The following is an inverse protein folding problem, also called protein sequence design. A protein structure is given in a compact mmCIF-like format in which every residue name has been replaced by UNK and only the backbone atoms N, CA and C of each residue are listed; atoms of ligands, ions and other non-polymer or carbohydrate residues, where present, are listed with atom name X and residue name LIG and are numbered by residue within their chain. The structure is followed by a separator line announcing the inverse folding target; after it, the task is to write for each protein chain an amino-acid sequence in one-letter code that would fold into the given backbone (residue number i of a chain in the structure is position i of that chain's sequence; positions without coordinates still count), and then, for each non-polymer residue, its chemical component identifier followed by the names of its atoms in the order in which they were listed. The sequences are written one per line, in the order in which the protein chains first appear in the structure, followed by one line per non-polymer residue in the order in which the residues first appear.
data_IF_203575413148
#
_entry.id   IF_203575413148
#
_cell.length_a   1.000
_cell.length_b   1.000
_cell.length_c   1.000
_cell.angle_alpha   90.00
_cell.angle_beta   90.00
_cell.angle_gamma   90.00
#
_symmetry.space_group_name_H-M   'P 1'
#
loop_
_entity.id
_entity.type
_entity.pdbx_description
1 polymer ?
#
# COMPACT_ATOMS: atom_id res chain seq x y z
N UNK A 1 12.52 -31.00 -22.46
CA UNK A 1 13.37 -32.33 -21.05
C UNK A 1 12.81 -31.78 -19.91
N UNK A 2 12.46 -33.05 -19.09
CA UNK A 2 11.92 -33.00 -17.89
C UNK A 2 12.88 -31.93 -16.83
N UNK A 3 12.26 -31.29 -16.40
CA UNK A 3 12.54 -30.50 -15.24
C UNK A 3 13.36 -30.99 -13.71
N UNK A 4 12.34 -31.83 -13.37
CA UNK A 4 12.62 -32.84 -12.50
C UNK A 4 13.72 -33.54 -12.78
N UNK A 5 14.10 -34.32 -13.53
CA UNK A 5 15.72 -34.87 -14.07
C UNK A 5 16.48 -34.36 -13.98
N UNK A 6 17.61 -34.06 -12.61
CA UNK A 6 18.63 -33.50 -12.49
C UNK A 6 19.80 -33.93 -13.86
N UNK A 7 20.14 -34.96 -13.81
CA UNK A 7 20.89 -35.59 -14.88
C UNK A 7 20.69 -35.08 -16.65
N UNK A 8 19.09 -35.24 -16.69
CA UNK A 8 18.90 -34.74 -18.00
C UNK A 8 18.89 -32.86 -18.14
N UNK A 9 18.96 -32.70 -16.89
CA UNK A 9 18.50 -31.02 -17.17
C UNK A 9 20.10 -30.58 -17.07
N UNK A 10 21.40 -31.31 -16.55
CA UNK A 10 22.90 -30.72 -16.70
C UNK A 10 23.20 -31.25 -18.02
N UNK A 11 23.27 -32.41 -18.69
CA UNK A 11 23.06 -32.60 -19.83
C UNK A 11 22.90 -31.69 -21.39
N UNK A 12 21.63 -31.29 -21.11
CA UNK A 12 20.98 -30.56 -22.56
C UNK A 12 21.62 -28.60 -21.56
N UNK A 13 21.92 -28.77 -20.36
CA UNK A 13 22.32 -27.10 -20.23
C UNK A 13 24.22 -27.35 -20.85
N UNK A 14 25.15 -28.56 -20.63
CA UNK A 14 25.94 -28.44 -21.43
C UNK A 14 26.00 -28.34 -22.86
N UNK A 15 25.08 -28.89 -23.62
CA UNK A 15 25.14 -28.73 -24.92
C UNK A 15 24.92 -27.37 -25.41
N UNK A 16 23.68 -27.09 -24.63
CA UNK A 16 23.60 -24.94 -24.76
C UNK A 16 24.50 -24.27 -24.57
N UNK A 17 25.76 -25.00 -23.53
CA UNK A 17 26.79 -23.99 -23.32
C UNK A 17 27.85 -24.21 -24.31
N UNK A 18 27.79 -24.77 -25.10
CA UNK A 18 28.81 -25.60 -26.50
C UNK A 18 28.36 -25.19 -27.44
N UNK A 19 26.89 -24.66 -27.94
CA UNK A 19 26.70 -24.38 -28.98
C UNK A 19 27.15 -22.72 -29.13
N UNK A 20 27.47 -22.69 -30.05
CA UNK A 20 27.82 -20.96 -30.97
C UNK A 20 26.57 -20.02 -31.17
N UNK A 21 25.14 -20.77 -31.28
CA UNK A 21 24.33 -20.25 -31.95
C UNK A 21 22.86 -19.87 -30.74
N UNK A 22 22.00 -18.61 -30.83
CA UNK A 22 20.66 -18.96 -30.02
C UNK A 22 20.17 -20.60 -29.81
N UNK A 23 20.28 -20.54 -28.53
CA UNK A 23 19.27 -21.96 -28.08
C UNK A 23 17.96 -21.67 -26.93
N UNK A 24 17.31 -22.44 -27.51
CA UNK A 24 15.81 -22.41 -26.69
C UNK A 24 15.46 -23.58 -25.93
N UNK A 25 15.96 -23.64 -24.89
CA UNK A 25 15.32 -25.04 -23.68
C UNK A 25 14.13 -24.90 -23.07
N UNK A 26 13.66 -25.73 -23.86
CA UNK A 26 11.94 -25.81 -23.55
C UNK A 26 11.83 -27.35 -22.13
N UNK A 27 12.28 -26.37 -20.93
CA UNK A 27 11.54 -27.30 -19.47
C UNK A 27 10.51 -27.32 -19.28
N UNK A 28 10.06 -28.70 -19.09
CA UNK A 28 8.70 -28.81 -18.20
C UNK A 28 8.71 -29.52 -16.73
N UNK A 29 8.20 -28.60 -16.27
CA UNK A 29 7.76 -28.97 -14.74
C UNK A 29 6.37 -28.99 -13.98
N UNK A 30 6.41 -29.53 -13.19
CA UNK A 30 5.27 -29.47 -12.27
C UNK A 30 5.02 -28.90 -10.81
N UNK A 31 4.41 -27.55 -10.73
CA UNK A 31 4.66 -26.72 -9.15
C UNK A 31 3.66 -27.38 -8.60
N UNK A 32 4.75 -27.79 -7.37
CA UNK A 32 4.44 -28.13 -6.09
C UNK A 32 4.37 -29.99 -5.91
N UNK A 33 5.56 -30.32 -6.88
CA UNK A 33 6.13 -31.61 -7.48
C UNK A 33 6.80 -32.33 -5.67
N UNK A 34 6.22 -33.17 -5.44
CA UNK A 34 7.20 -33.65 -4.40
C UNK A 34 6.50 -32.67 -2.93
N UNK A 35 5.60 -32.41 -2.79
CA UNK A 35 4.42 -31.62 -2.05
C UNK A 35 3.42 -32.28 -2.22
N UNK A 36 2.56 -33.16 -1.79
CA UNK A 36 1.62 -33.59 -1.79
C UNK A 36 -0.16 -32.35 -2.03
N UNK A 37 0.61 -31.24 -0.62
CA UNK A 37 -0.41 -30.73 -0.03
C UNK A 37 -0.29 -29.32 -0.95
N UNK A 38 0.63 -28.85 -1.75
CA UNK A 38 1.24 -27.41 -2.81
C UNK A 38 0.67 -28.07 -4.54
N UNK A 39 0.24 -29.61 -4.44
CA UNK A 39 -0.35 -29.52 -5.97
C UNK A 39 -1.58 -29.36 -5.92
N UNK A 40 -2.16 -29.00 -6.84
CA UNK A 40 -3.71 -28.58 -6.96
C UNK A 40 -4.19 -27.48 -6.13
N UNK A 41 -3.47 -26.40 -6.49
CA UNK A 41 -3.20 -25.10 -5.81
C UNK A 41 -4.37 -23.80 -6.51
N UNK A 42 -5.62 -24.27 -6.79
CA UNK A 42 -5.95 -23.26 -8.19
C UNK A 42 -6.30 -21.72 -7.76
N UNK A 43 -6.11 -21.22 -6.16
CA UNK A 43 -5.91 -20.23 -5.66
C UNK A 43 -4.85 -19.39 -5.42
N UNK A 44 -3.55 -20.44 -5.40
CA UNK A 44 -2.14 -20.09 -5.57
C UNK A 44 -1.92 -19.70 -4.25
N UNK A 45 -2.74 -20.28 -3.25
CA UNK A 45 -2.14 -20.33 -2.07
C UNK A 45 -0.37 -21.17 -1.46
N UNK A 46 0.23 -21.72 -2.34
CA UNK A 46 1.04 -22.21 -2.06
C UNK A 46 2.46 -21.07 -3.22
N UNK A 47 2.18 -20.29 -3.86
CA UNK A 47 2.84 -19.43 -4.61
C UNK A 47 3.50 -19.18 -4.12
N UNK A 48 3.66 -18.00 -2.94
CA UNK A 48 4.07 -17.16 -1.76
C UNK A 48 4.40 -17.85 -0.62
N UNK A 49 5.31 -18.48 -0.14
CA UNK A 49 4.87 -19.52 1.11
C UNK A 49 5.55 -18.68 2.63
N UNK A 50 4.30 -18.42 3.28
CA UNK A 50 4.77 -18.19 4.62
C UNK A 50 5.47 -19.19 5.76
N UNK A 51 5.51 -19.15 6.90
CA UNK A 51 5.26 -20.40 7.88
C UNK A 51 4.15 -21.22 8.02
N UNK A 52 4.67 -22.26 7.54
CA UNK A 52 3.86 -23.80 7.75
C UNK A 52 4.42 -24.82 8.41
N UNK A 53 3.34 -25.94 9.28
CA UNK A 53 3.89 -27.15 9.39
C UNK A 53 4.32 -28.51 8.51
N UNK A 54 5.59 -28.65 8.17
CA UNK A 54 6.14 -29.11 6.96
C UNK A 54 5.44 -30.62 7.16
N UNK A 55 5.00 -31.16 7.75
CA UNK A 55 4.11 -32.45 7.99
C UNK A 55 2.44 -32.21 7.07
N UNK A 56 2.02 -31.38 7.90
CA UNK A 56 0.68 -31.44 7.52
C UNK A 56 0.16 -30.04 6.56
N UNK A 57 1.19 -28.91 5.97
CA UNK A 57 0.56 -27.91 5.84
C UNK A 57 0.23 -27.23 6.15
N UNK A 58 -0.53 -27.14 7.73
CA UNK A 58 -0.66 -25.89 8.21
C UNK A 58 -0.11 -25.22 8.53
N UNK A 59 -0.98 -23.86 7.93
CA UNK A 59 -0.46 -22.53 8.38
C UNK A 59 -0.73 -22.02 9.84
N UNK A 60 0.19 -21.42 10.46
CA UNK A 60 -0.66 -20.78 11.68
C UNK A 60 -1.42 -19.84 11.40
N UNK A 61 -2.58 -19.86 12.32
CA UNK A 61 -3.68 -18.95 11.90
C UNK A 61 -3.73 -17.11 12.66
N UNK A 62 -3.35 -16.84 11.75
CA UNK A 62 -3.05 -15.01 12.02
C UNK A 62 -4.45 -14.71 12.27
N UNK A 63 -4.38 -13.72 13.90
CA UNK A 63 -5.08 -13.38 14.71
C UNK A 63 -5.52 -12.17 14.01
N UNK A 64 -6.55 -11.20 13.65
CA UNK A 64 -7.12 -10.07 13.72
C UNK A 64 -7.71 -9.76 12.17
N UNK A 65 -7.74 -9.07 11.22
CA UNK A 65 -8.05 -8.43 9.62
C UNK A 65 -6.72 -7.65 9.74
N UNK A 66 -6.84 -7.79 7.67
CA UNK A 66 -6.30 -6.96 7.50
C UNK A 66 -6.97 -5.64 6.47
N UNK A 67 -6.42 -4.16 6.12
CA UNK A 67 -7.40 -3.42 5.19
C UNK A 67 -8.10 -3.93 3.96
N UNK A 68 -6.93 -4.93 3.39
CA UNK A 68 -7.32 -5.80 2.55
C UNK A 68 -8.48 -6.61 2.24
N UNK A 69 -8.48 -7.07 3.60
CA UNK A 69 -10.14 -8.40 3.46
C UNK A 69 -11.05 -7.20 3.85
N UNK A 70 -10.91 -6.09 4.93
CA UNK A 70 -11.77 -4.98 4.74
C UNK A 70 -12.52 -4.69 3.89
N UNK A 71 -11.73 -3.95 3.02
CA UNK A 71 -12.47 -3.54 1.50
C UNK A 71 -12.50 -4.53 0.61
N UNK A 72 -12.10 -5.89 -0.02
CA UNK A 72 -13.00 -7.25 0.04
C UNK A 72 -14.25 -7.26 0.89
N UNK A 73 -14.43 -7.07 2.06
CA UNK A 73 -15.57 -7.57 2.66
C UNK A 73 -16.73 -6.99 1.85
N UNK A 74 -16.15 -5.20 2.24
CA UNK A 74 -16.81 -3.99 1.87
C UNK A 74 -17.75 -3.81 0.63
N UNK A 75 -16.20 -4.27 -0.09
CA UNK A 75 -16.58 -4.31 -2.20
C UNK A 75 -17.91 -5.59 -2.22
N UNK A 76 -18.08 -6.31 -1.27
CA UNK A 76 -18.98 -7.53 -1.19
C UNK A 76 -20.50 -6.95 -1.02
N UNK A 77 -20.31 -6.06 0.03
CA UNK A 77 -21.95 -5.71 0.65
C UNK A 77 -22.01 -4.68 -0.71
N UNK A 78 -21.22 -3.92 -1.26
CA UNK A 78 -21.53 -2.62 -1.85
C UNK A 78 -21.96 -3.58 -3.67
N UNK A 79 -21.15 -4.49 -3.57
CA UNK A 79 -21.75 -5.07 -5.21
C UNK A 79 -22.87 -5.92 -4.88
N UNK A 80 -23.15 -6.45 -3.55
CA UNK A 80 -25.09 -6.78 -3.56
C UNK A 80 -26.37 -5.70 -3.72
N UNK A 81 -25.82 -4.53 -3.81
CA UNK A 81 -26.38 -3.50 -3.52
C UNK A 81 -26.27 -2.89 -5.24
N UNK A 82 -25.14 -2.71 -5.58
CA UNK A 82 -25.37 -2.19 -7.00
C UNK A 82 -24.36 -3.18 -7.68
N UNK A 83 -25.56 -3.93 -8.87
CA UNK A 83 -24.76 -4.51 -10.00
C UNK A 83 -24.08 -3.68 -10.95
N UNK A 84 -23.70 -2.32 -10.96
CA UNK A 84 -22.75 -1.75 -11.73
C UNK A 84 -21.35 -1.96 -11.71
N UNK A 85 -20.77 -2.19 -9.86
CA UNK A 85 -19.98 -2.75 -9.73
C UNK A 85 -19.46 -4.08 -9.90
N UNK A 86 -17.92 -3.49 -10.72
CA UNK A 86 -17.32 -4.95 -11.18
C UNK A 86 -15.94 -4.83 -10.53
N UNK A 87 -15.27 -5.85 -10.33
CA UNK A 87 -13.63 -6.04 -9.65
C UNK A 87 -12.51 -6.59 -10.88
N UNK A 88 -11.33 -5.66 -11.04
CA UNK A 88 -10.93 -6.01 -12.06
C UNK A 88 -8.96 -6.19 -10.94
N UNK A 89 -8.41 -7.24 -11.31
CA UNK A 89 -7.15 -7.20 -10.94
C UNK A 89 -6.08 -8.12 -12.03
N UNK A 90 -4.34 -7.19 -12.18
CA UNK A 90 -3.82 -7.81 -12.65
C UNK A 90 -3.08 -9.09 -11.91
N UNK A 91 -3.63 -10.26 -12.17
CA UNK A 91 -3.22 -11.37 -11.68
C UNK A 91 -2.99 -11.73 -10.07
N UNK A 92 -3.78 -11.36 -9.57
CA UNK A 92 -3.42 -10.87 -8.06
C UNK A 92 -4.96 -11.43 -7.46
N UNK A 93 -5.65 -12.31 -7.85
CA UNK A 93 -7.06 -12.10 -7.25
C UNK A 93 -7.07 -12.81 -5.96
N UNK A 94 -6.06 -14.24 -5.20
CA UNK A 94 -6.27 -14.02 -3.99
C UNK A 94 -5.73 -13.52 -2.96
N UNK A 95 -4.28 -12.65 -3.42
CA UNK A 95 -3.49 -11.41 -2.88
C UNK A 95 -4.34 -9.97 -2.46
N UNK A 96 -5.10 -9.95 -3.49
CA UNK A 96 -6.11 -8.68 -3.18
C UNK A 96 -7.27 -9.34 -2.72
N UNK A 97 -7.72 -10.36 -1.88
CA UNK A 97 -8.39 -10.67 -1.37
C UNK A 97 -9.60 -11.21 -2.23
N UNK A 98 -9.82 -11.11 -3.65
CA UNK A 98 -10.71 -11.38 -4.26
C UNK A 98 -11.68 -12.75 -4.91
N UNK A 99 -11.13 -13.36 -4.42
CA UNK A 99 -11.51 -14.98 -4.60
C UNK A 99 -13.19 -15.24 -4.45
N UNK A 100 -13.16 -14.57 -3.60
CA UNK A 100 -15.13 -14.82 -2.94
C UNK A 100 -15.63 -14.17 -3.91
N UNK A 101 -15.04 -12.68 -3.85
CA UNK A 101 -15.81 -11.73 -5.39
C UNK A 101 -16.19 -12.65 -6.44
N UNK A 102 -14.95 -13.16 -6.94
CA UNK A 102 -15.11 -14.26 -8.25
C UNK A 102 -15.91 -15.45 -8.35
N UNK A 103 -15.86 -15.77 -7.35
CA UNK A 103 -17.08 -17.25 -7.33
C UNK A 103 -18.36 -16.53 -7.13
N UNK A 104 -18.61 -15.15 -6.72
CA UNK A 104 -19.69 -15.27 -6.03
C UNK A 104 -20.17 -14.23 -7.65
N UNK A 105 -19.82 -13.65 -8.35
CA UNK A 105 -19.60 -12.46 -9.19
C UNK A 105 -18.52 -12.90 -10.29
N UNK A 106 -19.21 -14.29 -10.67
CA UNK A 106 -17.88 -14.73 -11.83
C UNK A 106 -18.03 -13.21 -13.63
N UNK A 107 -19.45 -12.98 -13.45
CA UNK A 107 -19.73 -12.29 -14.58
C UNK A 107 -19.35 -10.51 -14.60
N UNK A 108 -19.03 -10.24 -12.94
CA UNK A 108 -18.60 -8.96 -12.62
C UNK A 108 -17.33 -8.81 -12.25
N UNK A 109 -16.21 -10.02 -12.30
CA UNK A 109 -14.73 -10.52 -11.82
C UNK A 109 -14.11 -10.20 -13.30
N UNK A 110 -13.10 -9.43 -13.29
CA UNK A 110 -12.07 -10.05 -14.68
C UNK A 110 -10.33 -9.86 -13.64
N UNK A 111 -9.92 -10.55 -14.30
CA UNK A 111 -8.17 -11.11 -14.34
C UNK A 111 -7.84 -10.52 -15.68
N UNK A 112 -6.73 -9.80 -15.89
CA UNK A 112 -6.76 -9.17 -16.30
C UNK A 112 -4.82 -9.81 -16.85
N UNK A 113 -4.44 -10.68 -15.91
CA UNK A 113 -2.94 -11.05 -16.40
C UNK A 113 -2.24 -10.19 -15.84
N UNK A 114 -1.05 -10.55 -16.08
CA UNK A 114 -0.01 -9.64 -15.37
C UNK A 114 0.08 -8.69 -16.62
N UNK A 115 -0.80 -7.22 -16.90
CA UNK A 115 -1.57 -6.53 -17.20
C UNK A 115 -1.76 -5.16 -16.95
N UNK A 116 -0.95 -4.46 -16.04
CA UNK A 116 -1.38 -3.00 -15.41
C UNK A 116 -2.22 -2.49 -16.06
N UNK A 117 -0.92 -1.87 -17.26
CA UNK A 117 -1.84 -0.91 -18.41
C UNK A 117 -3.30 -1.46 -18.93
N UNK A 118 -3.30 -2.84 -18.95
CA UNK A 118 -4.51 -2.79 -19.88
C UNK A 118 -5.80 -3.34 -18.54
N UNK A 119 -5.44 -3.51 -17.30
CA UNK A 119 -6.59 -3.70 -16.32
C UNK A 119 -6.99 -2.01 -16.31
N UNK A 120 -6.40 -1.13 -15.91
CA UNK A 120 -6.75 0.23 -16.06
C UNK A 120 -7.41 0.69 -17.10
N UNK A 121 -7.05 0.35 -18.31
CA UNK A 121 -7.48 1.29 -19.22
C UNK A 121 -9.11 0.45 -19.52
N UNK A 122 -9.28 -0.64 -19.24
CA UNK A 122 -10.44 -1.71 -19.32
C UNK A 122 -11.31 -1.17 -18.06
N UNK A 123 -10.80 -0.98 -16.71
CA UNK A 123 -11.59 -0.07 -16.03
C UNK A 123 -12.15 1.12 -16.33
N UNK A 124 -11.39 2.20 -17.07
CA UNK A 124 -11.94 3.37 -17.53
C UNK A 124 -12.89 2.69 -18.71
N UNK A 125 -12.76 2.45 -19.49
CA UNK A 125 -13.95 1.57 -20.34
C UNK A 125 -15.08 1.30 -19.96
N UNK A 126 -14.85 0.39 -18.88
CA UNK A 126 -15.85 0.12 -18.14
C UNK A 126 -16.94 1.08 -17.28
N UNK A 127 -16.01 2.44 -16.65
CA UNK A 127 -16.55 3.65 -16.07
C UNK A 127 -17.33 4.41 -17.36
N UNK A 128 -16.94 4.86 -18.36
CA UNK A 128 -17.18 5.01 -19.23
C UNK A 128 -18.45 4.55 -20.18
N UNK A 129 -19.19 3.53 -20.11
CA UNK A 129 -19.92 2.79 -20.45
C UNK A 129 -21.17 2.50 -18.88
N UNK A 130 -20.92 3.26 -17.89
CA UNK A 130 -22.25 3.61 -16.68
C UNK A 130 -21.79 2.58 -16.02
N UNK A 131 -20.30 1.57 -15.76
CA UNK A 131 -19.95 0.72 -14.71
C UNK A 131 -19.26 1.21 -13.68
N UNK A 132 -19.17 0.93 -12.22
CA UNK A 132 -18.52 1.09 -11.60
C UNK A 132 -17.05 0.34 -11.19
N UNK A 133 -16.70 0.71 -11.77
CA UNK A 133 -15.36 -0.22 -11.80
C UNK A 133 -14.15 -0.19 -10.35
N UNK A 134 -14.00 -1.40 -9.68
CA UNK A 134 -13.06 -0.80 -9.08
C UNK A 134 -11.74 -2.02 -9.55
N UNK A 135 -10.48 -1.70 -9.58
CA UNK A 135 -9.13 -2.11 -10.08
C UNK A 135 -8.36 -1.87 -8.48
N UNK A 136 -7.72 -3.23 -8.13
CA UNK A 136 -7.00 -2.96 -7.55
C UNK A 136 -5.56 -3.90 -7.78
N UNK A 137 -4.47 -2.90 -7.65
CA UNK A 137 -2.95 -3.05 -8.35
C UNK A 137 -1.86 -3.02 -6.90
N UNK A 138 -0.84 -3.51 -6.72
CA UNK A 138 0.11 -3.30 -6.27
C UNK A 138 0.93 -1.95 -5.96
N UNK A 139 0.99 -0.99 -5.10
CA UNK A 139 1.94 -0.32 -5.15
C UNK A 139 2.57 -0.08 -6.51
N UNK A 140 3.61 -0.86 -5.86
CA UNK A 140 5.31 -1.07 -6.91
C UNK A 140 4.50 -1.57 -8.49
N UNK A 141 3.70 -2.14 -8.43
CA UNK A 141 3.53 -2.59 -10.02
C UNK A 141 2.48 -1.49 -10.73
N UNK A 142 1.87 -0.55 -9.83
CA UNK A 142 0.94 0.67 -10.47
C UNK A 142 1.71 1.71 -11.17
N UNK A 143 3.03 1.47 -10.63
CA UNK A 143 4.47 1.94 -11.72
C UNK A 143 4.31 1.70 -13.25
N UNK A 144 3.63 0.60 -13.77
CA UNK A 144 3.35 -0.09 -15.17
C UNK A 144 2.29 0.68 -15.57
N UNK A 145 1.33 1.18 -14.55
CA UNK A 145 0.30 2.22 -15.48
C UNK A 145 -0.45 3.00 -15.41
N UNK A 146 1.42 4.04 -14.33
CA UNK A 146 1.07 5.31 -14.20
C UNK A 146 0.28 6.23 -15.60
N UNK A 147 0.98 6.38 -16.84
CA UNK A 147 0.61 6.95 -18.32
C UNK A 147 -0.88 6.36 -18.00
N UNK A 148 -1.52 5.59 -17.53
CA UNK A 148 -3.13 5.23 -17.96
C UNK A 148 -4.21 5.52 -16.93
N UNK A 149 -3.26 6.15 -15.48
CA UNK A 149 -4.10 6.64 -14.54
C UNK A 149 -4.27 8.07 -14.78
N UNK A 150 -2.91 8.58 -15.66
CA UNK A 150 -3.07 10.33 -15.75
C UNK A 150 -3.82 10.58 -16.63
N UNK A 151 -3.11 9.47 -18.38
CA UNK A 151 -3.86 9.66 -19.54
C UNK A 151 -5.29 9.55 -19.30
N UNK A 152 -5.89 8.13 -19.43
CA UNK A 152 -6.92 7.25 -20.03
C UNK A 152 -7.83 7.64 -18.25
N UNK A 153 -7.45 7.56 -17.23
CA UNK A 153 -8.67 8.10 -16.24
C UNK A 153 -8.40 9.23 -15.79
N UNK A 154 -7.39 9.90 -15.21
CA UNK A 154 -7.69 11.10 -14.48
C UNK A 154 -7.99 12.23 -15.32
N UNK A 155 -7.08 12.34 -16.53
CA UNK A 155 -7.35 13.28 -17.58
C UNK A 155 -9.21 13.04 -18.35
N UNK A 156 -9.59 12.27 -18.40
CA UNK A 156 -10.63 11.93 -19.09
C UNK A 156 -12.07 11.86 -17.91
N UNK A 157 -11.67 12.02 -16.93
CA UNK A 157 -12.38 12.22 -15.29
C UNK A 157 -13.35 10.72 -15.17
N UNK A 158 -12.84 9.65 -15.81
CA UNK A 158 -13.55 8.61 -15.32
C UNK A 158 -13.57 8.15 -13.85
N UNK A 159 -15.26 7.58 -13.53
CA UNK A 159 -15.33 7.89 -12.19
C UNK A 159 -14.96 5.90 -12.02
N UNK A 160 -13.22 5.40 -11.56
CA UNK A 160 -12.67 4.34 -11.56
C UNK A 160 -12.27 4.30 -9.83
N UNK A 161 -12.92 3.60 -9.04
CA UNK A 161 -12.26 3.34 -8.05
C UNK A 161 -10.66 2.30 -8.23
N UNK A 162 -9.83 2.66 -7.86
CA UNK A 162 -8.17 2.52 -7.65
C UNK A 162 -8.03 1.68 -6.24
N UNK A 163 -7.54 0.65 -6.03
CA UNK A 163 -6.85 -0.38 -5.07
C UNK A 163 -5.57 -0.50 -4.68
N UNK A 164 -5.30 0.51 -4.03
CA UNK A 164 -3.28 0.10 -3.95
C UNK A 164 -3.26 -0.49 -2.89
N UNK A 165 -2.41 -1.58 -3.41
CA UNK A 165 -2.33 -2.21 -2.67
C UNK A 165 -0.76 -2.22 -1.94
N UNK A 166 -0.58 -3.38 -0.84
CA UNK A 166 0.87 -2.97 -0.40
C UNK A 166 1.72 -1.90 -0.32
N UNK A 167 0.96 -0.79 0.32
CA UNK A 167 1.48 0.42 0.10
C UNK A 167 2.68 0.50 1.61
N UNK A 168 3.29 1.31 1.72
CA UNK A 168 4.38 1.26 2.73
C UNK A 168 5.28 0.64 2.60
N UNK A 169 6.22 0.50 4.22
CA UNK A 169 7.23 -0.22 3.83
C UNK A 169 6.98 -1.97 3.90
N UNK A 170 7.08 -3.03 3.11
CA UNK A 170 6.60 -4.34 3.27
C UNK A 170 7.43 -5.26 3.54
N UNK A 171 8.58 -5.07 4.67
CA UNK A 171 9.18 -5.96 5.37
C UNK A 171 9.54 -7.79 4.38
N UNK A 172 8.90 -8.29 4.30
CA UNK A 172 8.80 -9.53 3.96
C UNK A 172 9.01 -9.83 2.48
N UNK A 173 8.62 -8.66 1.64
CA UNK A 173 8.32 -9.13 -0.09
C UNK A 173 9.64 -8.33 -0.81
N UNK A 174 10.26 -7.74 -0.44
CA UNK A 174 11.93 -7.23 0.04
C UNK A 174 11.55 -5.86 -1.20
N UNK A 175 13.14 -5.65 -1.54
CA UNK A 175 13.40 -4.18 -2.24
C UNK A 175 12.31 -3.80 -3.24
N UNK A 176 12.53 -4.80 -4.28
CA UNK A 176 11.13 -4.60 -5.51
C UNK A 176 9.54 -4.37 -5.02
N UNK A 177 9.46 -4.48 -3.42
CA UNK A 177 7.96 -4.42 -3.35
C UNK A 177 7.53 -3.27 -2.35
N UNK A 178 8.56 -2.39 -2.04
CA UNK A 178 8.37 -1.41 -1.22
C UNK A 178 7.26 -0.44 -1.56
N UNK A 179 5.87 0.11 -0.69
CA UNK A 179 5.01 0.45 -1.54
C UNK A 179 4.95 2.11 -1.46
N UNK A 180 6.41 2.55 -1.42
CA UNK A 180 6.69 4.11 -0.92
C UNK A 180 7.05 5.55 -1.90
N UNK A 181 6.70 5.18 -3.43
CA UNK A 181 6.87 5.74 -3.96
C UNK A 181 5.74 6.30 -4.81
N UNK A 182 4.52 5.80 -4.61
CA UNK A 182 3.33 6.01 -5.20
C UNK A 182 2.24 7.65 -4.76
N UNK A 183 3.10 7.60 -3.98
CA UNK A 183 2.20 9.20 -3.35
C UNK A 183 2.60 10.07 -4.11
N UNK A 184 4.30 10.20 -4.50
CA UNK A 184 5.03 10.78 -4.99
C UNK A 184 4.58 11.13 -6.92
N UNK A 185 4.59 9.54 -7.36
CA UNK A 185 3.78 9.98 -8.74
C UNK A 185 2.59 10.31 -8.90
N UNK A 186 1.59 9.99 -7.49
CA UNK A 186 0.16 10.32 -7.74
C UNK A 186 -0.26 11.92 -7.64
N UNK A 187 0.17 12.33 -6.59
CA UNK A 187 0.18 13.76 -6.11
C UNK A 187 0.15 14.99 -7.19
N UNK A 188 0.63 14.98 -7.94
CA UNK A 188 1.15 16.01 -9.10
C UNK A 188 0.17 15.16 -10.13
N UNK A 189 -0.80 14.33 -10.27
CA UNK A 189 -1.98 14.15 -11.26
C UNK A 189 -2.87 15.39 -11.11
N UNK A 190 -3.86 16.32 -11.88
CA UNK A 190 -5.06 16.86 -11.72
C UNK A 190 -6.34 16.02 -11.30
N UNK A 191 -6.97 16.32 -10.66
CA UNK A 191 -8.68 15.81 -10.68
C UNK A 191 -8.18 14.19 -9.93
N UNK A 192 -7.74 13.61 -9.35
CA UNK A 192 -7.74 12.80 -8.41
C UNK A 192 -7.92 12.78 -6.97
N UNK A 193 -8.85 12.03 -6.53
CA UNK A 193 -8.90 11.95 -4.96
C UNK A 193 -7.86 10.74 -4.67
N UNK A 194 -7.66 11.29 -3.75
CA UNK A 194 -5.56 10.10 -3.01
C UNK A 194 -5.81 9.82 -1.74
N UNK A 195 -6.66 9.16 -0.91
CA UNK A 195 -7.04 8.69 0.50
C UNK A 195 -6.32 7.03 1.14
N UNK A 196 -6.31 7.23 2.49
CA UNK A 196 -5.54 6.23 3.00
C UNK A 196 -6.19 5.90 4.21
N UNK A 197 -7.01 4.72 4.60
CA UNK A 197 -7.56 4.33 5.73
C UNK A 197 -6.40 4.83 6.89
N UNK A 198 -6.45 4.73 8.34
CA UNK A 198 -5.69 4.07 9.57
C UNK A 198 -5.74 3.26 9.92
N UNK A 199 -7.33 2.69 9.82
CA UNK A 199 -7.32 1.09 10.09
C UNK A 199 -8.64 0.65 9.00
N UNK A 200 -9.06 -1.14 9.39
CA UNK A 200 -9.73 -1.63 8.98
C UNK A 200 -11.23 -0.90 8.08
N UNK A 201 -11.91 0.11 9.41
CA UNK A 201 -13.31 -0.03 9.81
C UNK A 201 -13.15 1.48 8.71
N UNK A 202 -11.92 2.62 8.72
CA UNK A 202 -11.57 3.74 8.50
C UNK A 202 -11.39 3.16 6.68
N UNK A 203 -10.98 2.39 6.40
CA UNK A 203 -10.65 2.13 4.77
C UNK A 203 -12.30 1.37 3.67
N UNK A 204 -12.76 0.82 5.12
CA UNK A 204 -14.46 0.06 4.24
C UNK A 204 -14.79 1.58 4.15
N UNK A 205 -15.25 2.78 4.76
CA UNK A 205 -15.72 3.71 4.67
C UNK A 205 -15.24 4.44 3.42
N UNK A 206 -14.19 4.65 3.73
CA UNK A 206 -12.87 5.05 2.00
C UNK A 206 -13.43 4.38 0.63
N UNK A 207 -13.65 3.24 1.06
CA UNK A 207 -14.18 2.40 -0.25
C UNK A 207 -15.32 2.64 -0.36
N UNK A 208 -16.77 2.84 -0.17
CA UNK A 208 -17.75 3.48 -0.11
C UNK A 208 -17.93 4.68 -0.59
N UNK A 209 -16.65 5.45 -0.04
CA UNK A 209 -16.63 7.29 -0.78
C UNK A 209 -16.46 7.12 -1.60
N UNK A 210 -15.42 6.39 -2.25
CA UNK A 210 -15.19 6.00 -3.38
C UNK A 210 -16.00 5.90 -4.56
N UNK A 211 -16.75 4.68 -4.65
CA UNK A 211 -18.05 4.98 -5.06
C UNK A 211 -18.92 5.85 -4.94
N UNK A 212 -18.47 6.86 -4.02
CA UNK A 212 -20.32 7.67 -4.18
C UNK A 212 -19.20 9.00 -4.46
N UNK A 213 -18.18 9.54 -4.84
CA UNK A 213 -17.49 10.32 -5.78
C UNK A 213 -17.28 10.17 -7.11
N UNK A 214 -17.16 11.15 -7.73
CA UNK A 214 -17.56 11.34 -9.10
C UNK A 214 -16.06 11.57 -9.39
N UNK A 215 -15.24 11.23 -10.45
CA UNK A 215 -14.46 11.16 -10.85
C UNK A 215 -13.34 9.97 -10.19
N UNK A 216 -11.97 10.00 -10.67
CA UNK A 216 -11.05 8.81 -10.24
C UNK A 216 -10.62 9.02 -8.60
N UNK A 217 -10.90 7.65 -8.53
CA UNK A 217 -10.65 7.35 -6.68
C UNK A 217 -9.75 6.56 -6.10
N UNK A 218 -8.53 6.79 -5.62
CA UNK A 218 -7.32 6.37 -5.62
C UNK A 218 -7.42 5.63 -3.91
N UNK A 219 -7.74 4.81 -3.82
CA UNK A 219 -7.71 4.11 -2.12
C UNK A 219 -6.00 3.73 -2.03
N UNK A 220 -5.40 3.93 -1.29
CA UNK A 220 -4.11 3.48 -0.46
C UNK A 220 -4.44 2.57 0.59
N UNK A 221 -3.72 1.29 0.56
CA UNK A 221 -3.82 0.53 1.97
C UNK A 221 -2.60 -0.52 2.21
N UNK A 222 -2.33 -0.64 3.18
CA UNK A 222 -1.11 -1.58 3.56
C UNK A 222 -1.83 -3.27 3.69
N UNK A 223 -0.93 -4.11 3.56
CA UNK A 223 -1.21 -5.45 4.08
C UNK A 223 -0.81 -5.79 5.44
N UNK A 224 -0.53 -5.11 6.35
CA UNK A 224 -0.10 -5.03 7.91
C UNK A 224 -1.82 -5.80 8.79
N UNK A 225 -1.60 -6.52 9.56
CA UNK A 225 -2.37 -7.41 10.30
C UNK A 225 -2.74 -6.12 11.54
N UNK A 226 -4.26 -6.17 11.48
CA UNK A 226 -4.89 -4.98 12.62
C UNK A 226 -6.01 -5.83 13.49
N UNK A 227 -6.62 -5.35 14.47
CA UNK A 227 -7.77 -5.40 15.06
C UNK A 227 -8.95 -5.79 14.26
N UNK A 228 -9.44 -6.41 14.58
CA UNK A 228 -11.13 -6.49 14.17
C UNK A 228 -12.08 -5.82 14.66
N UNK A 229 -12.73 -4.77 13.64
CA UNK A 229 -13.68 -3.76 13.88
C UNK A 229 -14.46 -4.16 12.93
N UNK A 230 -15.88 -3.34 13.13
CA UNK A 230 -17.35 -3.34 12.88
C UNK A 230 -17.23 -2.27 11.44
N UNK A 231 -17.24 -3.30 10.37
CA UNK A 231 -17.29 -2.49 8.99
C UNK A 231 -18.03 -1.74 8.77
N UNK A 232 -18.33 -0.41 8.83
CA UNK A 232 -19.08 0.84 8.08
C UNK A 232 -19.34 1.08 6.52
N UNK A 233 -20.16 1.20 6.15
CA UNK A 233 -20.70 1.35 4.64
C UNK A 233 -20.32 3.30 4.06
N UNK A 234 -21.44 3.95 5.14
CA UNK A 234 -21.35 5.40 5.36
C UNK A 234 -19.78 6.46 4.97
N UNK A 235 -20.33 6.77 3.51
CA UNK A 235 -19.36 7.63 3.33
C UNK A 235 -18.78 8.62 3.97
N UNK A 236 -17.20 8.86 4.12
CA UNK A 236 -16.52 10.32 4.61
C UNK A 236 -16.65 11.39 3.40
N UNK A 237 -16.80 12.16 3.85
CA UNK A 237 -16.58 13.73 3.81
C UNK A 237 -15.23 14.00 3.10
N UNK A 238 -14.68 14.11 1.33
CA UNK A 238 -14.15 13.71 0.83
C UNK A 238 -13.26 15.41 1.25
N UNK A 239 -11.55 14.96 0.95
CA UNK A 239 -11.13 16.31 1.56
C UNK A 239 -11.08 16.64 3.11
N UNK A 240 -11.82 15.98 4.03
CA UNK A 240 -11.74 15.86 5.38
C UNK A 240 -10.97 15.38 6.15
N UNK A 241 -9.98 16.32 7.42
CA UNK A 241 -8.86 15.43 8.33
C UNK A 241 -9.90 14.73 9.10
N UNK A 242 -9.38 14.48 10.00
CA UNK A 242 -9.75 13.83 11.71
C UNK A 242 -8.99 14.82 12.64
N UNK A 243 -9.20 15.54 13.47
CA UNK A 243 -8.14 15.80 14.48
C UNK A 243 -8.28 15.16 15.91
N UNK A 244 -7.55 13.93 16.09
CA UNK A 244 -7.99 12.94 17.17
C UNK A 244 -7.50 13.60 18.54
N UNK A 245 -6.36 14.61 18.47
CA UNK A 245 -5.97 15.54 19.83
C UNK A 245 -4.80 16.36 19.82
N UNK A 246 -5.24 17.55 20.43
CA UNK A 246 -4.65 18.77 20.45
C UNK A 246 -3.19 18.86 21.39
N UNK A 247 -2.00 19.81 21.10
CA UNK A 247 -0.99 19.32 21.79
C UNK A 247 -0.26 20.57 22.04
N UNK A 248 1.18 20.35 22.48
CA UNK A 248 2.29 21.31 21.83
C UNK A 248 2.65 21.76 20.47
N UNK A 249 2.90 20.64 20.02
CA UNK A 249 2.72 20.75 18.66
C UNK A 249 2.07 19.73 17.76
N UNK A 250 2.04 19.76 16.86
CA UNK A 250 1.06 18.69 16.07
C UNK A 250 1.40 17.52 14.90
N UNK A 251 1.55 16.66 15.02
CA UNK A 251 2.04 15.62 14.81
C UNK A 251 0.74 15.40 13.17
N UNK A 252 0.93 15.28 11.93
CA UNK A 252 -0.03 15.45 10.50
C UNK A 252 0.55 13.90 10.19
N UNK A 253 -0.59 12.60 10.55
CA UNK A 253 -0.16 11.46 9.99
C UNK A 253 -1.09 10.95 9.04
N UNK A 254 -1.09 9.74 8.59
CA UNK A 254 -2.39 9.06 7.81
C UNK A 254 -1.76 7.48 7.23
N UNK A 255 -2.66 6.66 7.60
CA UNK A 255 -2.81 5.18 6.96
C UNK A 255 -2.18 4.31 8.45
N UNK A 256 -1.41 3.84 8.36
CA UNK A 256 -1.19 2.88 9.10
C UNK A 256 0.25 3.97 10.58
N UNK A 257 0.58 4.68 10.27
CA UNK A 257 1.67 5.77 10.88
C UNK A 257 0.63 6.46 11.53
N UNK A 258 -0.55 6.46 11.81
CA UNK A 258 -1.12 7.08 12.81
C UNK A 258 -1.45 6.15 13.99
N UNK A 259 -1.59 4.91 14.11
CA UNK A 259 -0.95 4.23 15.18
C UNK A 259 -0.04 4.41 15.76
N UNK A 260 1.35 4.51 15.35
CA UNK A 260 2.59 4.23 15.41
C UNK A 260 2.74 5.84 16.38
N UNK A 261 1.87 6.72 15.93
CA UNK A 261 1.60 8.06 16.39
C UNK A 261 1.27 8.12 17.76
N UNK A 262 -0.11 7.48 17.60
CA UNK A 262 -0.91 7.48 19.04
C UNK A 262 0.04 6.58 20.20
N UNK A 263 1.15 5.61 19.37
CA UNK A 263 2.01 4.76 20.99
C UNK A 263 3.29 6.18 21.37
N UNK A 264 3.47 6.96 20.27
CA UNK A 264 4.38 7.78 20.35
C UNK A 264 3.41 8.95 21.06
N UNK A 265 2.50 8.88 21.14
CA UNK A 265 1.98 10.27 21.86
C UNK A 265 1.48 9.70 23.31
N UNK A 266 1.18 8.56 23.49
CA UNK A 266 1.39 7.70 25.34
C UNK A 266 2.34 7.73 25.79
N UNK A 267 4.02 7.57 25.02
CA UNK A 267 5.16 8.24 25.63
C UNK A 267 5.54 8.70 25.98
N UNK A 268 4.71 9.96 25.17
CA UNK A 268 5.43 11.15 25.20
C UNK A 268 4.61 12.14 26.47
N UNK A 269 3.55 11.46 26.77
CA UNK A 269 2.38 11.79 28.13
C UNK A 269 3.01 11.79 29.28
N UNK A 270 3.83 10.00 29.32
CA UNK A 270 4.32 10.12 30.69
C UNK A 270 5.44 11.11 30.60
N UNK A 271 6.12 11.44 29.87
CA UNK A 271 7.12 12.68 29.79
C UNK A 271 6.94 13.99 30.03
N UNK A 272 5.26 14.40 30.06
CA UNK A 272 4.72 15.43 30.36
C UNK A 272 4.94 16.53 29.15
N UNK A 273 4.65 15.29 28.07
CA UNK A 273 4.48 16.53 26.55
C UNK A 273 3.35 15.98 26.13
N UNK A 274 2.42 17.24 26.03
CA UNK A 274 1.28 17.21 24.93
C UNK A 274 1.27 16.77 23.57
N UNK A 275 1.07 15.79 23.00
CA UNK A 275 1.38 15.80 21.63
C UNK A 275 0.17 15.89 20.97
N UNK A 276 -0.25 16.58 19.83
CA UNK A 276 -1.25 17.00 19.21
C UNK A 276 -1.31 15.88 18.07
N UNK A 277 -2.55 15.31 17.46
CA UNK A 277 -2.12 14.61 16.51
C UNK A 277 -3.29 14.81 15.39
N UNK A 278 -3.37 14.52 14.29
CA UNK A 278 -3.72 14.55 13.04
C UNK A 278 -4.20 13.64 12.08
N UNK A 279 -5.48 12.73 11.83
CA UNK A 279 -5.50 11.61 10.99
C UNK A 279 -5.76 12.21 9.44
N UNK A 280 -4.71 12.59 8.43
CA UNK A 280 -4.52 13.11 7.30
C UNK A 280 -4.97 12.14 6.04
N UNK A 281 -6.61 11.17 6.42
CA UNK A 281 -7.42 10.38 5.12
C UNK A 281 -7.11 11.11 4.04
N UNK A 282 -7.20 12.05 3.80
CA UNK A 282 -7.00 12.45 2.33
C UNK A 282 -5.63 13.04 2.02
N UNK A 283 -4.93 12.84 0.87
CA UNK A 283 -3.50 13.28 0.49
C UNK A 283 -3.89 14.32 -0.45
N UNK A 284 -5.45 13.61 -1.28
CA UNK A 284 -5.49 14.75 -1.97
C UNK A 284 -6.86 14.51 -2.72
N UNK A 285 -8.04 15.62 -2.48
CA UNK A 285 -7.48 17.10 -2.59
C UNK A 285 -7.07 16.53 -0.75
N UNK A 286 -5.95 17.59 -0.19
CA UNK A 286 -6.32 17.36 1.20
C UNK A 286 -7.08 18.84 2.19
N UNK A 287 -6.89 18.68 3.45
CA UNK A 287 -8.06 19.39 4.48
C UNK A 287 -7.26 21.02 4.35
N UNK A 288 -7.56 21.50 3.61
CA UNK A 288 -7.34 23.18 3.46
C UNK A 288 -7.51 24.10 4.85
N UNK A 289 -8.81 23.74 5.10
CA UNK A 289 -9.48 24.43 5.99
C UNK A 289 -8.76 24.25 7.61
N UNK A 290 -8.40 22.70 7.67
CA UNK A 290 -7.80 22.30 8.85
C UNK A 290 -6.32 22.91 8.80
N UNK A 291 -5.52 22.59 7.65
CA UNK A 291 -4.38 23.25 7.71
C UNK A 291 -4.01 24.50 8.10
N UNK A 292 -4.92 25.49 7.10
CA UNK A 292 -5.23 26.60 7.65
C UNK A 292 -5.60 27.20 8.99
N UNK A 293 -6.03 26.60 9.80
CA UNK A 293 -6.20 26.75 11.11
C UNK A 293 -4.76 26.05 11.88
N UNK A 294 -3.83 24.63 11.68
CA UNK A 294 -3.01 24.39 12.27
C UNK A 294 -1.69 25.40 11.99
N UNK A 295 -1.55 26.24 10.82
CA UNK A 295 -0.77 27.37 10.91
C UNK A 295 -0.89 28.32 11.73
N UNK A 296 -2.66 28.97 11.46
CA UNK A 296 -2.29 30.06 12.64
C UNK A 296 -2.73 29.72 14.10
N UNK A 297 -2.42 28.42 14.34
CA UNK A 297 -2.28 28.12 15.92
C UNK A 297 -0.90 28.62 16.09
N UNK A 298 -0.18 28.75 15.05
CA UNK A 298 1.55 29.48 15.40
C UNK A 298 2.08 28.14 15.93
N UNK A 299 1.69 26.52 16.08
CA UNK A 299 2.53 25.45 17.10
C UNK A 299 3.71 24.88 16.11
N UNK A 300 4.72 23.80 16.29
CA UNK A 300 5.23 23.59 15.16
C UNK A 300 4.44 22.27 14.70
N UNK A 301 4.56 22.03 13.28
CA UNK A 301 3.73 21.23 12.59
C UNK A 301 4.93 19.78 12.12
N UNK A 302 4.77 18.26 12.51
CA UNK A 302 5.44 17.69 11.79
C UNK A 302 4.55 16.42 11.10
N UNK A 303 4.66 16.59 9.77
CA UNK A 303 3.97 15.41 8.89
C UNK A 303 5.48 13.98 9.17
N UNK A 304 4.37 13.01 9.67
CA UNK A 304 4.90 11.53 9.71
C UNK A 304 4.27 10.26 8.82
N UNK A 305 5.09 10.10 8.13
CA UNK A 305 4.57 9.77 6.86
C UNK A 305 5.25 8.34 6.24
N UNK A 306 4.62 7.06 5.76
CA UNK A 306 5.53 6.06 5.28
C UNK A 306 5.59 6.06 3.45
N UNK A 307 6.05 7.30 3.43
CA UNK A 307 6.68 7.46 1.85
C UNK A 307 7.83 7.58 2.14
N UNK A 308 8.56 7.88 0.54
CA UNK A 308 9.96 8.80 0.36
C UNK A 308 9.34 10.21 0.70
N UNK A 309 10.98 10.66 1.57
CA UNK A 309 10.46 12.43 1.52
C UNK A 309 10.14 13.55 0.68
N UNK A 310 10.43 13.08 -0.80
CA UNK A 310 10.58 13.65 -1.93
C UNK A 310 9.02 13.20 -2.20
N UNK A 311 8.28 14.78 -2.21
CA UNK A 311 6.89 14.44 -3.31
C UNK A 311 6.26 13.28 -2.34
N UNK A 312 6.57 13.60 -1.01
CA UNK A 312 5.18 13.33 -0.12
C UNK A 312 4.03 14.32 -0.03
N UNK A 313 3.49 13.51 1.10
CA UNK A 313 2.44 14.83 1.70
C UNK A 313 3.06 15.97 2.64
N UNK A 314 3.97 15.74 3.03
CA UNK A 314 4.94 16.70 3.95
C UNK A 314 5.88 17.43 3.12
N UNK A 315 6.16 17.28 1.66
CA UNK A 315 6.15 18.22 0.83
C UNK A 315 5.54 19.21 0.36
N UNK A 316 4.17 18.74 0.13
CA UNK A 316 3.26 19.47 -0.23
C UNK A 316 2.80 20.36 0.74
N UNK A 317 2.57 20.35 1.69
CA UNK A 317 2.38 20.67 3.21
C UNK A 317 3.58 21.98 3.07
N UNK A 318 4.37 21.70 3.46
CA UNK A 318 5.37 23.00 3.66
C UNK A 318 5.89 23.78 2.21
N UNK A 319 5.58 23.42 0.82
CA UNK A 319 4.95 24.35 0.00
C UNK A 319 3.40 24.83 0.25
N UNK A 320 3.31 24.77 0.54
CA UNK A 320 1.06 24.95 1.01
C UNK A 320 1.60 26.61 1.96
N UNK A 321 2.38 26.00 3.10
CA UNK A 321 2.43 26.89 4.42
C UNK A 321 3.74 28.15 3.39
N UNK A 322 4.55 28.17 2.95
CA UNK A 322 5.56 28.84 2.20
C UNK A 322 4.58 29.73 1.23
N UNK A 323 3.53 29.47 0.47
CA UNK A 323 2.96 29.95 -0.29
C UNK A 323 1.70 31.02 0.30
N UNK A 324 1.51 30.54 1.67
CA UNK A 324 0.96 31.87 2.69
C UNK A 324 1.91 32.22 3.79
N UNK A 325 3.29 32.36 2.91
CA UNK A 325 4.56 33.41 4.26
C UNK A 325 3.94 32.96 5.70
N UNK A 326 3.62 31.87 6.38
CA UNK A 326 3.77 31.40 7.18
C UNK A 326 4.96 31.22 8.19
N UNK A 327 4.47 31.40 9.25
CA UNK A 327 5.97 31.42 10.22
C UNK A 327 5.76 30.04 10.68
N UNK A 328 5.08 29.58 10.83
CA UNK A 328 4.84 27.96 11.72
C UNK A 328 5.79 27.01 11.08
N UNK A 329 6.59 26.86 11.95
CA UNK A 329 7.61 25.32 11.99
C UNK A 329 6.47 24.39 11.01
N UNK A 330 7.23 24.05 10.01
CA UNK A 330 6.76 22.86 9.05
C UNK A 330 7.94 21.87 9.16
N UNK A 331 7.62 20.66 9.82
CA UNK A 331 8.73 19.67 9.59
C UNK A 331 7.93 18.50 9.07
N UNK A 332 9.42 17.60 8.31
CA UNK A 332 8.63 16.46 7.69
C UNK A 332 9.86 15.11 8.43
N UNK A 333 9.15 14.11 8.91
CA UNK A 333 9.83 12.81 9.36
C UNK A 333 8.93 11.65 8.40
N UNK A 334 10.22 11.51 7.66
CA UNK A 334 9.86 10.40 6.40
C UNK A 334 10.69 9.37 5.94
N UNK A 335 10.65 8.37 4.59
CA UNK A 335 11.91 7.53 4.38
C UNK A 335 12.85 8.30 4.08
N UNK A 336 13.80 7.68 4.23
CA UNK A 336 15.27 8.74 3.66
C UNK A 336 15.35 8.25 2.16
N UNK A 337 15.92 9.26 1.37
CA UNK A 337 16.18 8.93 0.07
C UNK A 337 17.60 7.85 -0.12
N UNK A 338 16.79 6.67 -0.06
CA UNK A 338 17.92 5.32 0.05
C UNK A 338 16.93 4.28 -0.03
N UNK A 339 17.24 3.12 -0.77
CA UNK A 339 16.76 2.01 -1.82
C UNK A 339 16.57 1.54 -0.09
N UNK A 340 15.55 0.76 0.43
CA UNK A 340 14.97 -0.44 1.75
C UNK A 340 15.40 -1.76 1.05
N UNK A 341 16.33 -2.26 1.49
CA UNK A 341 16.63 -3.81 1.04
C UNK A 341 16.33 -4.21 2.16
N UNK A 342 16.61 -5.80 1.51
CA UNK A 342 15.45 -7.30 1.87
C UNK A 342 17.22 -7.99 2.39
N UNK A 343 16.63 -8.87 3.31
CA UNK A 343 17.40 -10.20 3.35
C UNK A 343 19.07 -10.26 4.43
N UNK A 344 19.27 -11.38 4.98
CA UNK A 344 20.48 -11.62 5.56
C UNK A 344 21.78 -11.73 4.06
N UNK A 345 22.61 -10.83 4.69
CA UNK A 345 23.72 -10.38 3.78
C UNK A 345 24.25 -12.14 3.58
N UNK A 346 24.65 -12.19 2.06
CA UNK A 346 25.44 -12.78 1.55
C UNK A 346 26.25 -11.94 1.78
N UNK A 347 27.90 -12.50 2.12
CA UNK A 347 29.17 -12.19 1.99
C UNK A 347 29.07 -10.94 0.38
N UNK A 348 29.23 -11.30 -0.38
CA UNK A 348 29.66 -10.69 -1.77
C UNK A 348 28.77 -10.00 -2.84
N UNK A 349 27.87 -9.56 -1.74
CA UNK A 349 26.44 -8.05 -2.33
C UNK A 349 27.12 -6.84 -1.68
N UNK A 350 27.37 -5.90 -2.93
CA UNK A 350 28.08 -4.38 -2.33
C UNK A 350 28.06 -3.86 -1.12
N UNK A 351 28.79 -3.09 -0.99
CA UNK A 351 28.67 -2.00 0.40
C UNK A 351 27.85 -1.34 1.15
N UNK A 352 26.90 -1.18 0.43
CA UNK A 352 25.25 -0.17 0.14
C UNK A 352 24.23 -1.61 1.22
N UNK A 353 24.49 -2.71 1.14
CA UNK A 353 23.43 -4.05 1.54
C UNK A 353 23.70 -3.88 3.71
N UNK A 354 24.58 -3.17 3.58
CA UNK A 354 25.41 -3.46 4.75
C UNK A 354 24.38 -2.73 6.20
N UNK A 355 23.64 -1.86 6.20
CA UNK A 355 22.67 -1.16 6.80
C UNK A 355 21.19 -1.68 6.99
N UNK A 356 20.97 -2.55 6.09
CA UNK A 356 19.14 -3.05 5.63
C UNK A 356 19.03 -4.54 5.80
N UNK A 357 19.18 -5.10 6.76
CA UNK A 357 18.95 -6.68 6.48
C UNK A 357 17.84 -6.77 6.68
N UNK A 358 17.22 -8.27 6.28
CA UNK A 358 15.71 -8.39 6.45
C UNK A 358 15.09 -8.95 7.25
N UNK A 359 14.07 -8.19 7.36
CA UNK A 359 13.38 -7.83 8.75
C UNK A 359 11.92 -7.66 8.41
N UNK A 360 10.89 -8.13 10.22
CA UNK A 360 9.51 -7.56 9.93
C UNK A 360 9.43 -5.92 9.81
N UNK A 361 8.16 -5.73 9.10
CA UNK A 361 8.33 -3.79 9.24
C UNK A 361 8.53 -3.42 9.92
N UNK A 362 8.43 -3.33 11.21
CA UNK A 362 8.43 -3.00 12.54
C UNK A 362 9.86 -2.67 12.99
N UNK A 363 10.52 -3.67 12.24
CA UNK A 363 12.41 -3.71 12.79
C UNK A 363 13.24 -2.67 11.78
N UNK A 364 12.59 -2.90 10.56
CA UNK A 364 13.33 -1.80 9.25
C UNK A 364 12.67 -0.58 10.10
N UNK A 365 11.70 -0.22 9.67
CA UNK A 365 11.00 1.06 10.50
C UNK A 365 11.82 1.86 11.85
N UNK A 366 12.34 0.34 13.05
CA UNK A 366 12.85 0.85 14.06
C UNK A 366 14.29 1.56 13.30
N UNK A 367 15.32 0.65 12.34
CA UNK A 367 16.40 0.80 11.87
C UNK A 367 16.37 2.51 11.11
N UNK A 368 15.57 2.84 11.19
CA UNK A 368 15.18 3.85 10.53
C UNK A 368 14.61 5.16 11.33
N UNK A 369 14.33 4.96 12.93
CA UNK A 369 13.97 6.04 13.67
C UNK A 369 12.34 6.58 13.02
N UNK A 370 11.96 5.33 12.75
CA UNK A 370 10.31 5.91 12.37
C UNK A 370 9.53 4.81 12.51
N UNK A 371 9.48 3.92 14.10
CA UNK A 371 8.81 3.32 14.86
C UNK A 371 8.30 4.88 16.08
N UNK A 372 7.59 4.41 16.73
CA UNK A 372 6.84 5.41 17.53
C UNK A 372 7.96 5.79 18.73
N UNK A 373 8.95 5.16 18.74
CA UNK A 373 10.14 5.28 19.82
C UNK A 373 11.14 6.54 18.83
N UNK A 374 11.23 6.92 17.56
CA UNK A 374 11.87 7.45 16.65
C UNK A 374 11.07 8.45 16.50
N UNK A 375 9.56 8.62 16.43
CA UNK A 375 8.58 9.67 16.65
C UNK A 375 8.62 10.34 17.63
N UNK A 376 8.67 9.65 19.06
CA UNK A 376 8.97 10.19 20.30
C UNK A 376 10.28 10.90 20.41
N UNK A 377 11.39 10.83 19.85
CA UNK A 377 13.06 11.31 19.95
C UNK A 377 12.71 12.50 19.19
N UNK A 378 12.00 12.49 17.55
CA UNK A 378 11.95 13.57 17.04
C UNK A 378 11.11 14.62 17.13
N UNK A 379 10.05 14.59 18.35
CA UNK A 379 9.35 15.44 18.63
C UNK A 379 9.70 16.21 20.54
N UNK A 380 10.73 15.55 20.99
CA UNK A 380 11.63 16.03 21.98
C UNK A 380 12.66 16.44 21.49
N UNK A 381 13.11 16.34 20.44
CA UNK A 381 14.36 17.27 19.56
C UNK A 381 13.66 18.64 18.86
N UNK A 382 12.44 18.30 18.54
CA UNK A 382 12.03 19.76 17.93
C UNK A 382 11.53 20.87 19.03
N UNK A 383 11.08 20.31 19.97
CA UNK A 383 10.37 21.05 21.74
C UNK A 383 11.66 21.35 22.34
N UNK A 384 13.29 20.88 21.93
CA UNK A 384 14.29 20.86 22.80
C UNK A 384 14.06 20.18 24.18
N UNK A 385 13.59 19.16 23.97
CA UNK A 385 13.33 18.49 25.43
C UNK A 385 14.20 17.18 25.35
#
# INVERSE_FOLDING_TARGET
MNGHELGELDAFLRVAKETEKPVLLHVVTEKGRGCDFCRDDPDGIWHGVGAFDAQSGRRPVAGGTTQGKAISETLMKLAAEDERIYAITPAMTTGAHLTEFAKKYPKRFIDAGIAEEHALVLANALALSGMKPYVTIYSTFLQRGYDQVNHDIARMGGDVVVGIDRCGVIGEDGVSHQGIFDVSLLLPIPGITLAQGKDAAESARLLATGFATEGPYLLRYSKNTMQEQALCTEPLPVGRWERLHTGEMTVISYGDFVGEAEEARRLLELDGIAMGLVNARFLKPFDTEMMDALLAEGKPLLIYEEVAAIGGLGSLLQQYAAERDSKTPVHVLALPDRWIYHGKRREHVAVQAREYGHGKRRELLRRMDLDAAGLRKAVRELLGR
#
